data_IF_693982041011
#
_entry.id   IF_693982041011
#
_cell.length_a   1.000
_cell.length_b   1.000
_cell.length_c   1.000
_cell.angle_alpha   90.00
_cell.angle_beta   90.00
_cell.angle_gamma   90.00
#
_symmetry.space_group_name_H-M   'P 1'
#
loop_
_entity.id
_entity.type
_entity.pdbx_description
1 polymer ?
#
# COMPACT_ATOMS: atom_id res chain seq x y z
N UNK A 1 -8.66 15.96 18.05
CA UNK A 1 -8.46 14.64 19.02
C UNK A 1 -7.52 14.68 18.76
N UNK A 2 -6.81 13.70 20.29
CA UNK A 2 -5.63 13.39 20.67
C UNK A 2 -5.25 12.11 19.78
N UNK A 3 -3.69 11.80 19.99
CA UNK A 3 -3.37 10.20 19.29
C UNK A 3 -3.77 9.17 20.11
N UNK A 4 -3.83 9.23 21.50
CA UNK A 4 -4.45 8.63 22.45
C UNK A 4 -5.40 8.09 22.01
N UNK A 5 -6.92 9.18 22.12
CA UNK A 5 -7.60 8.69 21.52
C UNK A 5 -7.93 8.15 20.61
N UNK A 6 -7.35 8.32 19.32
CA UNK A 6 -7.48 8.09 17.94
C UNK A 6 -6.50 6.57 17.74
N UNK A 7 -5.93 5.65 18.74
CA UNK A 7 -5.79 4.44 19.37
C UNK A 7 -6.60 3.86 19.83
N UNK A 8 -7.81 4.20 20.50
CA UNK A 8 -8.87 3.71 21.18
C UNK A 8 -10.13 3.69 20.51
N UNK A 9 -10.44 4.67 19.51
CA UNK A 9 -11.68 4.93 18.80
C UNK A 9 -12.22 3.57 18.11
N UNK A 10 -13.73 3.54 18.40
CA UNK A 10 -13.97 2.99 17.26
C UNK A 10 -15.42 4.31 17.09
N UNK A 11 -15.26 3.79 15.22
CA UNK A 11 -16.55 4.91 14.68
C UNK A 11 -17.98 4.73 15.17
N UNK A 12 -18.37 5.64 14.88
CA UNK A 12 -20.24 5.55 14.94
C UNK A 12 -20.86 4.69 13.60
N UNK A 13 -21.74 3.82 13.90
CA UNK A 13 -21.80 2.39 12.64
C UNK A 13 -22.84 3.40 12.04
N UNK A 14 -23.64 4.38 12.66
CA UNK A 14 -24.20 5.31 11.43
C UNK A 14 -23.45 6.00 10.72
N UNK A 15 -22.29 6.52 10.68
CA UNK A 15 -21.52 7.10 10.20
C UNK A 15 -20.45 6.09 9.25
N UNK A 16 -20.66 5.19 9.44
CA UNK A 16 -19.80 3.97 7.83
C UNK A 16 -20.47 3.97 6.93
N UNK A 17 -18.92 3.74 6.26
CA UNK A 17 -19.41 3.59 4.49
C UNK A 17 -18.63 2.83 3.99
N UNK A 18 -18.61 1.59 4.33
CA UNK A 18 -18.07 0.90 3.64
C UNK A 18 -17.80 0.62 2.19
N UNK A 19 -18.57 0.79 1.42
CA UNK A 19 -18.97 0.57 0.23
C UNK A 19 -18.64 1.40 -0.84
N UNK A 20 -18.70 2.78 0.00
CA UNK A 20 -17.60 3.63 -0.25
C UNK A 20 -16.51 3.83 -0.23
N UNK A 21 -16.17 3.22 0.96
CA UNK A 21 -14.40 2.67 1.17
C UNK A 21 -13.77 1.72 0.25
N UNK A 22 -14.42 0.66 -0.03
CA UNK A 22 -14.17 -0.19 -1.13
C UNK A 22 -13.69 0.23 -2.49
N UNK A 23 -14.97 1.20 -2.75
CA UNK A 23 -14.77 2.24 -4.33
C UNK A 23 -13.56 3.05 -4.12
N UNK A 24 -13.31 3.59 -2.99
CA UNK A 24 -12.23 4.92 -2.81
C UNK A 24 -10.74 4.18 -2.96
N UNK A 25 -10.77 2.48 -2.32
CA UNK A 25 -9.74 1.75 -2.14
C UNK A 25 -9.21 1.37 -3.48
N UNK A 26 -9.91 1.02 -4.74
CA UNK A 26 -9.83 0.88 -5.65
C UNK A 26 -9.00 1.81 -6.54
N UNK A 27 -9.53 3.02 -6.26
CA UNK A 27 -9.01 3.86 -6.75
C UNK A 27 -8.31 4.47 -6.15
N UNK A 28 -7.73 4.32 -4.82
CA UNK A 28 -6.28 4.60 -4.36
C UNK A 28 -5.34 3.49 -4.43
N UNK A 29 -5.65 2.50 -4.58
CA UNK A 29 -4.86 1.25 -4.75
C UNK A 29 -4.16 1.85 -6.17
N UNK A 30 -5.03 1.84 -7.38
CA UNK A 30 -4.59 2.31 -8.42
C UNK A 30 -3.27 3.50 -8.19
N UNK A 31 -3.87 4.80 -8.28
CA UNK A 31 -3.10 5.78 -7.80
C UNK A 31 -1.49 5.60 -7.14
N UNK A 32 -1.69 4.66 -5.78
CA UNK A 32 -0.55 4.27 -4.98
C UNK A 32 0.28 3.71 -5.55
N UNK A 33 -0.21 2.33 -6.43
CA UNK A 33 0.62 1.77 -7.20
C UNK A 33 2.00 2.25 -8.10
N UNK A 34 1.09 3.14 -9.07
CA UNK A 34 1.52 4.48 -9.64
C UNK A 34 2.93 5.66 -8.97
N UNK A 35 2.35 6.15 -7.90
CA UNK A 35 3.39 6.79 -6.90
C UNK A 35 4.62 5.77 -6.57
N UNK A 36 4.12 4.80 -5.74
CA UNK A 36 5.25 3.71 -5.33
C UNK A 36 6.25 3.30 -6.52
N UNK A 37 5.64 3.06 -7.96
CA UNK A 37 6.58 3.30 -8.85
C UNK A 37 7.56 4.07 -9.05
N UNK A 38 6.76 5.70 -8.24
CA UNK A 38 7.63 6.70 -9.01
C UNK A 38 8.85 7.24 -8.21
N UNK A 39 8.52 6.86 -6.67
CA UNK A 39 9.10 6.78 -5.80
C UNK A 39 10.71 5.70 -5.73
N UNK A 40 10.30 4.44 -6.90
CA UNK A 40 11.66 3.73 -6.95
C UNK A 40 12.59 4.00 -8.39
N UNK A 41 12.18 5.19 -8.89
CA UNK A 41 13.15 5.91 -9.78
C UNK A 41 13.99 6.74 -9.21
N UNK A 42 14.16 7.44 -8.56
CA UNK A 42 15.41 7.67 -8.07
C UNK A 42 16.20 7.04 -6.89
N UNK A 43 14.82 6.17 -6.18
CA UNK A 43 15.88 5.20 -5.35
C UNK A 43 15.64 3.71 -5.58
N UNK A 44 15.66 2.67 -6.64
CA UNK A 44 15.37 1.66 -6.94
C UNK A 44 16.17 0.79 -5.80
N UNK A 45 15.18 -0.14 -5.20
CA UNK A 45 15.03 -0.88 -3.58
C UNK A 45 16.37 -2.32 -4.14
N UNK A 46 17.11 -2.71 -5.72
CA UNK A 46 17.55 -3.27 -5.78
C UNK A 46 18.54 -2.93 -6.90
N UNK A 47 19.78 -3.69 -7.15
CA UNK A 47 20.70 -3.51 -8.22
C UNK A 47 19.97 -4.15 -9.37
N UNK A 48 20.47 -4.23 -10.48
CA UNK A 48 20.05 -4.33 -11.66
C UNK A 48 19.80 -5.75 -11.58
N UNK A 49 21.01 -6.82 -11.02
CA UNK A 49 21.08 -8.39 -11.43
C UNK A 49 20.40 -8.85 -9.85
N UNK A 50 20.18 -8.42 -9.18
CA UNK A 50 18.94 -8.83 -7.88
C UNK A 50 17.75 -8.69 -8.38
N UNK A 51 17.73 -7.38 -9.45
CA UNK A 51 15.97 -7.48 -9.69
C UNK A 51 15.77 -8.25 -11.00
N UNK A 52 16.74 -8.96 -11.75
CA UNK A 52 16.51 -9.68 -12.82
C UNK A 52 14.72 -10.75 -12.92
N UNK A 53 15.02 -11.22 -12.01
CA UNK A 53 13.68 -11.58 -11.08
C UNK A 53 13.04 -10.67 -9.96
N UNK A 54 12.56 -9.55 -9.92
CA UNK A 54 11.71 -9.15 -8.85
C UNK A 54 11.32 -10.47 -7.99
N UNK A 55 10.48 -9.49 -6.89
CA UNK A 55 9.80 -10.46 -5.73
C UNK A 55 8.44 -11.05 -6.56
N UNK A 56 7.73 -10.35 -7.32
CA UNK A 56 6.47 -10.86 -7.67
C UNK A 56 6.41 -11.80 -9.25
N UNK A 57 7.81 -11.74 -9.85
CA UNK A 57 8.21 -12.71 -10.35
C UNK A 57 8.38 -13.66 -9.90
N UNK A 58 9.79 -13.57 -8.65
CA UNK A 58 9.66 -15.42 -7.95
C UNK A 58 8.49 -15.64 -7.31
N UNK A 59 7.61 -14.79 -6.77
CA UNK A 59 6.68 -15.13 -6.05
C UNK A 59 5.69 -16.59 -6.88
N UNK A 60 5.19 -15.67 -7.98
CA UNK A 60 4.86 -16.46 -9.18
C UNK A 60 5.49 -17.95 -9.96
N UNK A 61 6.51 -17.66 -9.76
CA UNK A 61 7.52 -18.91 -10.35
C UNK A 61 7.27 -20.15 -8.67
N UNK A 62 7.51 -19.39 -7.73
CA UNK A 62 7.40 -20.42 -6.54
C UNK A 62 6.18 -21.22 -6.49
N UNK A 63 4.70 -20.24 -7.05
CA UNK A 63 3.51 -20.91 -7.35
C UNK A 63 3.51 -22.04 -8.39
N UNK A 64 4.66 -22.02 -9.15
CA UNK A 64 4.58 -22.97 -10.89
C UNK A 64 4.62 -22.22 -11.30
N UNK A 65 4.44 -21.06 -11.62
CA UNK A 65 4.73 -20.54 -13.71
C UNK A 65 5.63 -20.76 -13.86
N UNK A 66 6.03 -20.52 -15.18
CA UNK A 66 7.33 -20.60 -15.70
C UNK A 66 8.14 -19.52 -15.60
N UNK A 67 9.42 -19.44 -15.86
CA UNK A 67 10.37 -18.26 -16.34
C UNK A 67 9.38 -17.65 -17.60
N UNK A 68 9.32 -17.76 -18.40
CA UNK A 68 8.93 -17.54 -19.56
C UNK A 68 7.65 -16.84 -19.51
N UNK A 69 6.88 -17.22 -18.79
CA UNK A 69 5.66 -17.09 -18.18
C UNK A 69 5.48 -15.51 -17.62
N UNK A 70 6.44 -15.25 -16.39
CA UNK A 70 6.50 -14.43 -15.53
C UNK A 70 7.61 -12.89 -15.98
N UNK A 71 7.92 -13.73 -16.84
CA UNK A 71 9.01 -12.48 -17.37
C UNK A 71 8.73 -11.69 -18.49
N UNK A 72 7.43 -12.33 -19.09
CA UNK A 72 6.56 -11.40 -20.28
C UNK A 72 6.94 -9.86 -20.04
N UNK A 73 7.05 -9.30 -21.19
CA UNK A 73 7.10 -7.78 -21.58
C UNK A 73 6.00 -7.51 -22.56
N UNK A 74 5.91 -6.12 -22.44
CA UNK A 74 5.57 -5.83 -23.94
C UNK A 74 6.39 -4.54 -24.10
N UNK A 75 6.70 -3.62 -25.19
CA UNK A 75 7.68 -3.11 -25.63
C UNK A 75 6.59 -1.56 -25.78
N UNK A 76 6.93 -0.63 -25.50
CA UNK A 76 6.48 0.44 -26.00
C UNK A 76 7.91 1.99 -25.64
N UNK A 77 7.57 2.47 -26.74
CA UNK A 77 8.55 3.42 -27.41
C UNK A 77 10.02 3.16 -26.98
N UNK A 78 10.46 1.93 -27.66
CA UNK A 78 11.78 0.84 -27.12
C UNK A 78 12.20 0.63 -25.67
N UNK A 79 11.26 1.17 -24.76
CA UNK A 79 11.52 0.25 -23.32
C UNK A 79 10.62 -1.26 -23.27
N UNK A 80 10.92 -1.83 -22.68
CA UNK A 80 10.68 -3.81 -22.41
C UNK A 80 9.93 -3.46 -20.97
N UNK A 81 9.30 -3.67 -20.63
CA UNK A 81 8.21 -3.14 -19.76
C UNK A 81 7.16 -4.79 -19.03
N UNK A 82 7.59 -5.11 -18.06
CA UNK A 82 7.53 -6.32 -17.64
C UNK A 82 5.74 -6.53 -16.81
N UNK A 83 4.95 -6.57 -18.01
CA UNK A 83 3.48 -6.67 -17.60
C UNK A 83 2.72 -7.27 -16.22
N UNK A 84 3.56 -8.55 -16.31
CA UNK A 84 3.12 -9.95 -15.68
C UNK A 84 3.48 -8.89 -13.82
N UNK A 85 4.65 -8.78 -13.81
CA UNK A 85 4.87 -7.86 -12.48
C UNK A 85 4.01 -6.90 -12.22
N UNK A 86 3.77 -5.82 -13.30
CA UNK A 86 3.03 -4.88 -12.94
C UNK A 86 1.38 -5.41 -11.78
N UNK A 87 1.15 -6.47 -13.07
CA UNK A 87 -0.17 -7.26 -12.29
C UNK A 87 0.35 -7.37 -10.77
N UNK A 88 1.01 -7.96 -10.44
CA UNK A 88 0.96 -8.45 -9.18
C UNK A 88 1.15 -7.08 -8.29
N UNK A 89 2.05 -6.39 -8.66
CA UNK A 89 2.14 -5.16 -7.98
C UNK A 89 0.65 -4.02 -7.63
N UNK A 90 0.17 -4.22 -8.84
CA UNK A 90 -1.41 -3.26 -8.64
C UNK A 90 -2.00 -4.04 -7.85
N UNK A 91 -1.93 -5.61 -8.37
CA UNK A 91 -2.90 -6.14 -7.78
C UNK A 91 -3.01 -6.20 -5.89
N UNK A 92 -1.48 -6.11 -5.53
CA UNK A 92 -1.49 -6.02 -3.86
C UNK A 92 -1.68 -4.49 -3.73
N UNK A 93 -1.26 -3.56 -4.36
CA UNK A 93 -1.61 -2.03 -3.67
C UNK A 93 -3.32 -1.97 -3.90
N UNK A 94 -3.83 -2.29 -4.96
CA UNK A 94 -5.20 -2.53 -4.47
C UNK A 94 -5.40 -3.06 -3.28
N UNK A 95 -5.46 -4.45 -3.17
CA UNK A 95 -5.61 -5.24 -1.90
C UNK A 95 -5.80 -4.33 -0.77
N UNK A 96 -4.66 -4.04 -0.88
CA UNK A 96 -3.93 -3.07 0.69
C UNK A 96 -4.73 -2.14 0.95
N UNK A 97 -5.01 -1.28 -0.21
CA UNK A 97 -5.76 -0.17 -0.26
C UNK A 97 -7.12 -0.33 0.18
N UNK A 98 -7.67 -0.95 -0.58
CA UNK A 98 -9.42 -1.32 -0.30
C UNK A 98 -9.24 -1.70 1.28
N UNK A 99 -8.16 -2.82 1.90
CA UNK A 99 -8.51 -3.09 3.12
C UNK A 99 -8.10 -1.98 4.46
N UNK A 100 -6.88 -0.83 3.71
CA UNK A 100 -6.91 0.12 4.59
C UNK A 100 -8.04 0.85 5.11
N UNK A 101 -8.93 1.11 3.25
CA UNK A 101 -9.92 2.07 3.40
C UNK A 101 -11.09 1.79 4.33
N UNK A 102 -11.24 0.31 3.87
CA UNK A 102 -12.32 -0.13 4.66
C UNK A 102 -12.06 -0.65 6.78
N UNK A 103 -10.90 -0.64 6.92
CA UNK A 103 -10.24 -0.75 8.16
C UNK A 103 -10.47 0.94 8.68
N UNK A 104 -10.21 2.11 7.83
CA UNK A 104 -10.13 3.51 8.44
C UNK A 104 -11.70 3.38 8.85
N UNK A 105 -12.68 3.55 8.60
CA UNK A 105 -13.76 3.40 8.22
C UNK A 105 -14.49 2.89 9.80
N UNK A 106 -13.79 1.95 10.33
CA UNK A 106 -13.95 1.78 11.76
C UNK A 106 -13.06 1.72 12.72
N UNK A 107 -12.02 1.73 12.25
CA UNK A 107 -10.48 1.93 13.48
C UNK A 107 -9.70 2.99 13.13
N UNK A 108 -10.06 4.54 13.20
CA UNK A 108 -9.43 5.14 13.17
C UNK A 108 -7.20 5.31 12.93
N UNK A 109 -7.48 4.89 14.09
CA UNK A 109 -5.70 4.33 14.48
C UNK A 109 -5.33 3.45 13.04
N UNK A 110 -5.73 3.39 12.19
CA UNK A 110 -5.37 2.86 11.21
C UNK A 110 -4.38 4.03 10.16
N UNK A 111 -4.81 5.29 10.25
CA UNK A 111 -4.64 6.46 9.45
C UNK A 111 -3.71 7.40 10.23
N UNK A 112 -3.22 7.21 11.40
CA UNK A 112 -2.09 7.33 12.30
C UNK A 112 -0.46 8.05 11.16
N UNK A 113 -0.19 9.43 11.35
CA UNK A 113 0.89 10.20 10.10
C UNK A 113 -0.04 10.00 8.97
N UNK A 114 -1.04 10.00 8.75
CA UNK A 114 -1.79 10.03 7.55
C UNK A 114 -1.24 8.22 6.86
N UNK A 115 -1.40 7.43 7.55
CA UNK A 115 -1.57 6.25 6.79
C UNK A 115 0.60 5.79 7.14
N UNK A 116 1.37 6.78 7.18
CA UNK A 116 2.94 6.08 7.03
C UNK A 116 3.26 4.87 7.99
N UNK A 117 2.60 4.62 9.43
CA UNK A 117 2.62 3.37 10.38
C UNK A 117 2.52 2.63 9.40
N UNK A 118 1.01 2.40 8.82
CA UNK A 118 0.36 1.46 7.72
C UNK A 118 1.63 0.67 7.19
N UNK A 119 1.93 1.45 6.04
CA UNK A 119 3.07 1.46 5.52
C UNK A 119 4.12 0.65 6.07
N UNK A 120 4.35 1.07 7.06
CA UNK A 120 5.97 0.44 7.62
C UNK A 120 5.32 -0.78 8.44
N UNK A 121 4.59 -1.04 8.65
CA UNK A 121 3.88 -2.49 9.00
C UNK A 121 3.31 -3.18 7.98
N UNK A 122 3.26 -3.22 6.75
CA UNK A 122 3.04 -4.21 5.65
C UNK A 122 4.51 -4.17 4.91
N UNK A 123 5.48 -2.92 5.24
CA UNK A 123 7.42 -3.24 5.02
C UNK A 123 7.50 -4.56 5.63
N UNK A 124 7.50 -4.10 7.22
CA UNK A 124 8.04 -5.21 8.24
C UNK A 124 7.57 -6.73 7.77
N UNK A 125 6.18 -6.46 7.56
CA UNK A 125 5.56 -8.02 7.83
C UNK A 125 6.15 -8.69 6.24
N UNK A 126 5.70 -8.21 4.87
CA UNK A 126 6.15 -8.45 3.96
C UNK A 126 7.53 -8.25 3.47
N UNK A 127 8.45 -7.66 3.88
CA UNK A 127 10.03 -7.37 3.41
C UNK A 127 10.66 -8.42 4.50
N UNK A 128 10.65 -7.93 5.41
CA UNK A 128 11.35 -8.47 6.90
C UNK A 128 11.07 -9.82 7.10
N UNK A 129 10.22 -10.26 7.03
CA UNK A 129 8.98 -11.86 7.22
C UNK A 129 8.83 -12.35 6.26
N UNK A 130 7.43 -12.32 5.73
CA UNK A 130 6.38 -12.89 4.88
C UNK A 130 8.07 -13.21 3.27
N UNK A 131 8.64 -12.89 2.99
CA UNK A 131 9.17 -12.68 1.32
C UNK A 131 10.84 -13.51 2.04
N UNK A 132 11.17 -13.46 2.95
CA UNK A 132 12.19 -13.88 3.43
C UNK A 132 12.07 -15.34 4.00
N UNK A 133 11.13 -15.71 4.10
CA UNK A 133 10.33 -17.18 4.98
C UNK A 133 10.29 -17.59 3.88
N UNK A 134 9.54 -17.04 2.66
CA UNK A 134 9.69 -17.83 1.34
C UNK A 134 10.64 -17.92 0.70
N UNK A 135 11.77 -17.71 0.64
CA UNK A 135 13.26 -17.47 -0.07
C UNK A 135 13.16 -16.89 -1.11
N UNK A 136 11.95 -15.80 -1.26
CA UNK A 136 11.94 -14.88 -2.40
C UNK A 136 12.88 -13.71 -1.93
N UNK A 137 13.21 -13.44 -1.23
CA UNK A 137 14.68 -12.43 -1.35
C UNK A 137 15.67 -12.85 0.09
N UNK A 138 16.63 -12.55 0.23
CA UNK A 138 17.78 -12.88 1.29
C UNK A 138 17.15 -12.35 2.75
N UNK A 139 18.03 -13.00 3.98
CA UNK A 139 17.46 -12.49 5.02
C UNK A 139 17.58 -11.05 4.98
N UNK A 140 16.94 -10.33 6.01
CA UNK A 140 16.82 -8.86 6.39
C UNK A 140 18.48 -8.15 6.73
N UNK A 141 18.94 -9.00 7.45
CA UNK A 141 20.61 -8.65 7.85
C UNK A 141 20.98 -8.70 6.60
N UNK A 142 20.99 -9.86 5.06
CA UNK A 142 22.05 -10.08 4.65
C UNK A 142 21.88 -8.56 3.29
N UNK A 143 20.44 -7.97 3.65
CA UNK A 143 20.35 -7.42 2.81
C UNK A 143 20.71 -5.70 2.72
N UNK A 144 21.10 -4.97 1.41
CA UNK A 144 22.06 -4.00 1.89
C UNK A 144 21.22 -2.52 2.46
N UNK A 145 21.60 -1.69 2.99
CA UNK A 145 21.04 -0.75 3.81
C UNK A 145 19.83 0.02 2.45
N UNK A 146 20.63 0.51 1.35
CA UNK A 146 19.96 0.97 0.60
C UNK A 146 18.66 0.34 0.12
N UNK A 147 18.41 -0.94 0.19
CA UNK A 147 17.42 -1.59 -0.39
C UNK A 147 16.41 -1.26 1.25
N UNK A 148 16.79 -1.25 2.60
CA UNK A 148 15.71 -1.22 3.52
C UNK A 148 15.33 0.57 3.39
N UNK A 149 16.51 1.08 3.28
CA UNK A 149 15.55 2.72 2.90
C UNK A 149 14.91 2.97 1.99
N UNK A 150 14.90 2.26 0.62
CA UNK A 150 14.23 2.55 -0.31
C UNK A 150 12.78 2.19 -0.41
N UNK A 151 12.70 0.53 0.42
CA UNK A 151 11.19 0.06 0.58
C UNK A 151 10.27 0.50 1.79
N UNK A 152 11.20 0.83 2.93
CA UNK A 152 10.68 1.35 4.22
C UNK A 152 10.05 2.70 3.78
N UNK A 153 10.69 3.47 2.67
CA UNK A 153 10.32 4.85 2.57
C UNK A 153 9.39 4.56 1.63
N UNK A 154 9.37 3.79 0.35
CA UNK A 154 8.67 3.44 -0.46
C UNK A 154 6.99 3.38 0.01
N UNK A 155 7.00 2.38 1.18
CA UNK A 155 5.75 2.20 1.52
C UNK A 155 5.15 3.15 2.48
N UNK A 156 5.90 3.72 3.11
CA UNK A 156 5.22 5.17 4.08
C UNK A 156 4.75 6.28 2.33
N UNK A 157 5.49 6.25 1.52
CA UNK A 157 4.85 7.16 0.38
C UNK A 157 3.60 6.71 -0.42
N UNK A 158 3.79 5.37 -0.32
CA UNK A 158 2.62 4.46 -0.92
C UNK A 158 1.48 4.51 -0.27
N UNK A 159 1.49 4.39 1.44
CA UNK A 159 0.59 4.23 2.33
C UNK A 159 -0.25 5.94 2.23
N UNK A 160 1.04 6.77 2.36
CA UNK A 160 0.79 8.58 2.41
C UNK A 160 -0.35 8.29 1.44
N UNK A 161 -0.08 8.34 0.23
CA UNK A 161 -0.72 8.41 -1.06
C UNK A 161 -2.07 7.76 -0.94
N UNK A 162 -2.14 6.72 -0.38
CA UNK A 162 -3.50 6.28 -0.27
C UNK A 162 -4.18 6.78 0.73
N UNK A 163 -4.14 6.82 2.09
CA UNK A 163 -4.40 7.88 2.66
C UNK A 163 -4.97 9.67 2.25
N UNK A 164 -4.52 9.94 1.40
CA UNK A 164 -4.80 11.35 1.00
C UNK A 164 -5.98 11.27 -0.09
N UNK A 165 -5.83 10.36 -0.86
CA UNK A 165 -7.15 9.94 -1.57
C UNK A 165 -8.22 9.32 -0.83
N UNK A 166 -7.88 8.36 -0.25
CA UNK A 166 -9.31 8.04 0.49
C UNK A 166 -9.79 9.25 1.39
N UNK A 167 -8.90 10.04 2.18
CA UNK A 167 -9.84 11.52 2.94
C UNK A 167 -10.22 12.20 1.82
N UNK A 168 -9.84 12.83 0.99
CA UNK A 168 -10.79 14.02 -0.52
C UNK A 168 -11.71 12.72 -0.46
N UNK A 169 -11.50 11.73 -1.24
CA UNK A 169 -12.74 11.43 -1.84
C UNK A 169 -13.89 10.89 -1.39
N UNK A 170 -13.76 10.52 0.07
CA UNK A 170 -14.66 9.95 1.33
C UNK A 170 -15.35 11.70 1.66
N UNK A 171 -14.72 12.26 1.63
CA UNK A 171 -15.48 14.34 1.74
C UNK A 171 -16.27 14.29 0.52
N UNK A 172 -15.69 14.34 -0.55
CA UNK A 172 -16.49 14.59 -1.85
C UNK A 172 -18.20 13.81 -2.02
N UNK A 173 -17.55 12.06 -1.64
CA UNK A 173 -18.94 11.29 -2.01
C UNK A 173 -19.68 11.41 -1.00
N UNK A 174 -19.72 11.35 0.29
CA UNK A 174 -20.15 11.00 1.32
C UNK A 174 -21.06 12.79 1.66
N UNK A 175 -20.25 13.70 1.23
CA UNK A 175 -20.54 14.85 2.02
C UNK A 175 -20.30 15.04 3.89
N UNK A 176 -19.58 14.35 4.03
CA UNK A 176 -19.06 14.30 5.26
C UNK A 176 -17.84 13.72 5.76
N UNK A 177 -17.27 14.64 6.95
CA UNK A 177 -15.42 14.23 7.31
C UNK A 177 -15.71 13.09 7.78
N UNK A 178 -14.52 12.62 7.97
CA UNK A 178 -14.26 11.09 8.51
C UNK A 178 -15.38 10.64 9.53
N UNK A 179 -15.45 9.53 10.14
CA UNK A 179 -16.43 9.19 10.97
C UNK A 179 -16.06 9.49 12.07
N UNK A 180 -15.00 9.77 12.54
CA UNK A 180 -14.15 10.14 13.87
C UNK A 180 -13.77 11.60 13.82
N UNK A 181 -14.36 12.74 12.71
CA UNK A 181 -14.38 13.81 12.80
C UNK A 181 -15.37 14.69 13.39
N UNK A 182 -15.27 15.17 14.39
CA UNK A 182 -17.05 15.84 14.71
C UNK A 182 -17.83 17.04 13.73
N UNK A 183 -18.92 16.50 13.83
CA UNK A 183 -19.73 17.64 12.72
C UNK A 183 -19.76 18.74 13.72
N UNK A 184 -20.13 20.11 12.95
CA UNK A 184 -20.58 21.19 13.31
C UNK A 184 -21.91 21.08 13.81
N UNK A 185 -22.49 21.00 15.32
CA UNK A 185 -23.46 21.21 15.88
C UNK A 185 -24.01 20.05 16.91
N UNK A 186 -22.97 18.72 16.66
CA UNK A 186 -22.72 17.79 17.79
C UNK A 186 -22.31 18.14 19.20
N UNK A 187 -23.41 18.24 20.02
CA UNK A 187 -23.03 18.47 21.82
C UNK A 187 -21.52 17.83 22.16
N UNK A 188 -21.03 18.54 22.65
CA UNK A 188 -19.54 18.16 23.65
C UNK A 188 -20.07 16.81 24.56
N UNK A 189 -20.36 15.53 24.42
CA UNK A 189 -20.35 14.51 24.91
C UNK A 189 -19.05 14.18 26.01
#
# INVERSE_FOLDING_TARGET
MSAATLLRTVTDPVRRRPAVAVLIGVIAGIFSGIVKFGWEVPFPPRSPERNATNPPQALLELLGMSPEATHQTYTYLGNDLPWVSFIVHFAFAISFAVLYCVIAEYRPRITLWQGAVFGLAVWVAFHLVVMPLMGIVPAPWEQPFGEHFSEALGHVVWAWSIEIVRRDLRSRITGQPDPWVRQSGEAAG
#
